data_IF_196420443887
#
_entry.id   IF_196420443887
#
_cell.length_a   1.000
_cell.length_b   1.000
_cell.length_c   1.000
_cell.angle_alpha   90.00
_cell.angle_beta   90.00
_cell.angle_gamma   90.00
#
_symmetry.space_group_name_H-M   'P 1'
#
loop_
_entity.id
_entity.type
_entity.pdbx_description
1 polymer ?
#
# COMPACT_ATOMS: atom_id res chain seq x y z
N UNK A 1 -68.10 11.74 -2.19
CA UNK A 1 -67.93 11.01 -1.24
C UNK A 1 -66.23 11.71 -0.57
N UNK A 2 -66.39 12.32 0.21
CA UNK A 2 -64.64 13.04 1.01
C UNK A 2 -64.33 11.91 1.34
N UNK A 3 -63.27 10.97 1.34
CA UNK A 3 -62.15 9.75 1.46
C UNK A 3 -61.42 10.56 2.95
N UNK A 4 -62.08 9.71 3.98
CA UNK A 4 -61.08 10.03 5.24
C UNK A 4 -59.77 9.37 5.18
N UNK A 5 -58.68 10.43 4.90
CA UNK A 5 -56.86 9.90 5.11
C UNK A 5 -57.25 9.42 6.21
N UNK A 6 -56.69 8.11 6.35
CA UNK A 6 -55.81 7.21 7.59
C UNK A 6 -55.35 8.24 8.45
N UNK A 7 -55.01 8.98 9.55
CA UNK A 7 -53.84 9.27 10.03
C UNK A 7 -52.72 7.77 10.39
N UNK A 8 -51.34 8.10 10.29
CA UNK A 8 -50.67 6.96 10.78
C UNK A 8 -50.87 7.08 12.39
N UNK A 9 -50.62 6.05 12.98
CA UNK A 9 -50.77 6.20 14.67
C UNK A 9 -49.50 6.17 14.70
N UNK A 10 -49.27 6.90 16.05
CA UNK A 10 -48.04 7.14 16.75
C UNK A 10 -46.89 5.78 17.06
N UNK A 11 -47.54 4.82 17.25
CA UNK A 11 -46.98 3.56 17.49
C UNK A 11 -46.30 3.15 15.85
N UNK A 12 -46.76 3.34 15.04
CA UNK A 12 -46.08 2.81 13.60
C UNK A 12 -44.80 3.70 13.13
N UNK A 13 -45.22 5.14 13.62
CA UNK A 13 -43.74 6.09 13.49
C UNK A 13 -42.38 5.40 14.10
N UNK A 14 -43.00 5.52 15.52
CA UNK A 14 -42.42 4.59 16.86
C UNK A 14 -41.04 3.63 16.43
N UNK A 15 -41.87 2.64 15.74
CA UNK A 15 -41.26 1.42 15.28
C UNK A 15 -40.29 2.06 14.54
N UNK A 16 -40.93 2.80 13.38
CA UNK A 16 -39.99 2.76 12.16
C UNK A 16 -38.73 3.68 12.68
N UNK A 17 -39.04 4.48 14.13
CA UNK A 17 -37.94 5.61 13.97
C UNK A 17 -36.44 4.69 14.50
N UNK A 18 -37.40 3.77 15.31
CA UNK A 18 -36.44 2.60 16.12
C UNK A 18 -35.39 1.61 14.95
N UNK A 19 -36.02 1.00 13.99
CA UNK A 19 -35.57 0.31 13.18
C UNK A 19 -34.72 1.37 12.17
N UNK A 20 -35.15 2.45 11.59
CA UNK A 20 -34.46 3.29 11.51
C UNK A 20 -32.64 3.45 12.16
N UNK A 21 -32.96 3.85 12.95
CA UNK A 21 -31.68 4.04 14.26
C UNK A 21 -31.16 3.21 14.31
N UNK A 22 -31.42 1.77 14.51
CA UNK A 22 -30.53 0.59 14.50
C UNK A 22 -29.60 0.12 12.82
N UNK A 23 -30.42 0.42 11.93
CA UNK A 23 -29.70 0.50 10.70
C UNK A 23 -28.56 0.96 10.90
N UNK A 24 -29.05 2.39 10.70
CA UNK A 24 -27.86 3.61 10.70
C UNK A 24 -26.60 3.37 11.63
N UNK A 25 -27.18 3.19 12.96
CA UNK A 25 -25.90 2.70 14.16
C UNK A 25 -25.13 1.10 13.00
N UNK A 26 -26.14 0.18 12.87
CA UNK A 26 -25.33 -1.02 12.35
C UNK A 26 -24.67 -0.41 10.42
N UNK A 27 -24.77 0.29 9.71
CA UNK A 27 -24.32 1.09 8.55
C UNK A 27 -23.21 1.73 9.41
N UNK A 28 -22.78 2.28 10.30
CA UNK A 28 -21.86 3.35 10.78
C UNK A 28 -20.77 2.33 11.26
N UNK A 29 -20.98 1.31 12.14
CA UNK A 29 -19.99 0.52 12.86
C UNK A 29 -19.47 -0.82 11.95
N UNK A 30 -20.55 -1.04 10.63
CA UNK A 30 -19.95 -1.46 9.66
C UNK A 30 -19.09 -1.11 8.49
N UNK A 31 -18.90 0.29 8.79
CA UNK A 31 -18.16 1.26 7.52
C UNK A 31 -16.60 1.23 8.70
N UNK A 32 -16.75 1.35 9.81
CA UNK A 32 -15.60 1.63 10.62
C UNK A 32 -14.73 0.14 10.66
N UNK A 33 -15.80 -0.73 10.74
CA UNK A 33 -15.39 -2.68 10.53
C UNK A 33 -14.54 -2.58 9.12
N UNK A 34 -14.72 -2.11 7.97
CA UNK A 34 -14.48 -2.20 7.17
C UNK A 34 -13.01 -1.47 7.06
N UNK A 35 -12.72 -0.51 7.15
CA UNK A 35 -11.32 0.53 7.08
C UNK A 35 -10.40 -0.25 8.13
N UNK A 36 -11.00 -0.49 9.16
CA UNK A 36 -9.78 -1.12 10.13
C UNK A 36 -9.48 -2.85 9.13
N UNK A 37 -10.41 -3.44 8.64
CA UNK A 37 -9.96 -4.61 7.80
C UNK A 37 -9.06 -3.93 6.48
N UNK A 38 -9.16 -2.60 6.12
CA UNK A 38 -7.96 -2.31 5.24
C UNK A 38 -7.06 -1.73 5.31
N UNK A 39 -6.76 -1.39 6.89
CA UNK A 39 -5.63 -0.84 7.21
C UNK A 39 -5.19 -2.12 7.99
N UNK A 40 -5.41 -3.54 8.79
CA UNK A 40 -4.82 -4.78 8.48
C UNK A 40 -4.41 -5.31 7.62
N UNK A 41 -4.95 -5.03 6.16
CA UNK A 41 -4.53 -5.57 4.60
C UNK A 41 -3.21 -5.13 4.32
N UNK A 42 -3.20 -3.70 5.11
CA UNK A 42 -1.79 -3.03 4.55
C UNK A 42 -0.65 -3.23 4.94
N UNK A 43 -1.11 -3.82 6.12
CA UNK A 43 0.02 -4.12 7.48
C UNK A 43 0.69 -5.68 6.73
N UNK A 44 -0.69 -6.02 6.68
CA UNK A 44 -0.21 -7.52 6.24
C UNK A 44 0.72 -7.31 4.75
N UNK A 45 0.30 -6.68 3.71
CA UNK A 45 1.03 -6.42 2.81
C UNK A 45 2.66 -6.21 2.46
N UNK A 46 2.68 -5.17 3.88
CA UNK A 46 3.96 -4.79 3.82
C UNK A 46 5.10 -6.20 4.48
N UNK A 47 4.31 -6.41 5.67
CA UNK A 47 4.83 -8.06 6.68
C UNK A 47 5.16 -9.29 5.55
N UNK A 48 4.47 -9.37 4.40
CA UNK A 48 4.19 -10.50 3.58
C UNK A 48 5.46 -10.28 2.61
N UNK A 49 5.55 -8.58 1.74
CA UNK A 49 7.24 -8.52 1.25
C UNK A 49 8.08 -8.95 1.51
N UNK A 50 8.60 -8.27 2.38
CA UNK A 50 9.37 -8.17 3.71
C UNK A 50 9.49 -9.56 3.59
N UNK A 51 9.12 -10.64 3.80
CA UNK A 51 8.67 -11.89 3.92
C UNK A 51 9.34 -12.73 3.14
N UNK A 52 8.71 -12.52 1.73
CA UNK A 52 9.15 -12.66 0.54
C UNK A 52 10.40 -12.42 -0.44
N UNK A 53 10.72 -11.49 -0.06
CA UNK A 53 12.25 -10.96 0.28
C UNK A 53 13.10 -11.40 0.99
N UNK A 54 13.19 -11.75 2.48
CA UNK A 54 14.12 -12.75 2.83
C UNK A 54 14.13 -13.86 2.55
N UNK A 55 13.12 -14.76 2.65
CA UNK A 55 12.79 -15.98 1.38
C UNK A 55 13.93 -15.98 0.32
N UNK A 56 13.67 -14.88 -0.42
CA UNK A 56 14.01 -14.97 -2.00
C UNK A 56 15.56 -14.53 -1.63
N UNK A 57 16.11 -13.95 -0.69
CA UNK A 57 17.31 -13.78 -0.48
C UNK A 57 18.02 -14.81 0.50
N UNK A 58 17.72 -15.54 0.97
CA UNK A 58 18.07 -17.28 1.52
C UNK A 58 17.79 -18.03 0.61
N UNK A 59 16.85 -18.21 -0.29
CA UNK A 59 17.27 -19.06 -1.16
C UNK A 59 18.11 -19.13 -2.39
N UNK A 60 18.40 -17.89 -2.74
CA UNK A 60 18.59 -17.57 -4.60
C UNK A 60 20.76 -16.38 -3.92
N UNK A 61 19.86 -16.06 -2.51
CA UNK A 61 21.58 -14.88 -2.48
C UNK A 61 22.01 -13.75 -3.02
N UNK A 62 20.30 -13.25 -3.67
CA UNK A 62 20.60 -12.21 -4.70
C UNK A 62 19.18 -11.64 -4.00
N UNK A 63 19.32 -10.37 -4.63
CA UNK A 63 18.11 -9.02 -4.30
C UNK A 63 17.29 -9.64 -5.51
N UNK A 64 15.86 -10.01 -5.46
CA UNK A 64 14.94 -9.89 -6.35
C UNK A 64 14.52 -8.42 -6.76
N UNK A 65 14.66 -8.76 -8.58
CA UNK A 65 14.46 -7.77 -9.35
C UNK A 65 16.49 -7.17 -10.02
N UNK A 66 16.92 -7.27 -9.19
CA UNK A 66 18.45 -7.28 -9.58
C UNK A 66 19.35 -8.33 -9.09
N UNK A 67 18.62 -9.60 -9.84
CA UNK A 67 19.14 -11.10 -9.39
C UNK A 67 19.80 -11.06 -11.04
N UNK A 68 21.39 -10.90 -11.28
CA UNK A 68 21.67 -11.34 -12.59
C UNK A 68 21.68 -12.61 -13.14
N UNK A 69 21.26 -13.26 -12.45
CA UNK A 69 21.28 -15.16 -12.13
C UNK A 69 19.45 -15.58 -12.31
N UNK A 70 18.93 -14.45 -12.69
CA UNK A 70 17.60 -14.82 -12.80
C UNK A 70 16.89 -15.55 -14.09
N UNK A 71 17.92 -15.59 -14.72
CA UNK A 71 17.73 -16.72 -16.24
C UNK A 71 17.71 -17.99 -16.05
N UNK A 72 17.77 -18.29 -14.85
CA UNK A 72 17.21 -19.66 -14.54
C UNK A 72 15.89 -20.07 -14.65
N UNK A 73 15.03 -19.50 -14.72
CA UNK A 73 13.56 -19.23 -15.10
C UNK A 73 13.76 -18.71 -16.50
N UNK A 74 12.84 -19.52 -18.14
CA UNK A 74 12.90 -19.20 -19.10
C UNK A 74 11.69 -17.95 -19.11
N UNK A 75 12.79 -17.10 -20.07
CA UNK A 75 11.07 -15.87 -20.12
C UNK A 75 11.80 -14.94 -19.05
N UNK A 76 12.41 -15.04 -18.14
CA UNK A 76 12.36 -14.10 -17.04
C UNK A 76 13.77 -13.14 -17.91
N UNK A 77 13.93 -12.01 -17.23
CA UNK A 77 15.20 -10.89 -17.38
C UNK A 77 15.89 -11.03 -16.35
N UNK A 78 16.78 -10.66 -16.87
CA UNK A 78 18.14 -10.21 -15.26
C UNK A 78 17.83 -8.97 -14.88
N UNK A 79 18.75 -9.15 -13.64
CA UNK A 79 18.48 -8.03 -13.15
C UNK A 79 20.22 -7.32 -13.31
N UNK A 80 20.39 -6.21 -13.29
CA UNK A 80 22.09 -5.87 -12.94
C UNK A 80 22.93 -6.26 -12.05
N UNK A 81 22.79 -6.54 -10.84
CA UNK A 81 23.52 -7.39 -9.61
C UNK A 81 24.03 -6.41 -9.17
N UNK A 82 23.68 -5.41 -9.31
CA UNK A 82 24.42 -4.02 -8.59
C UNK A 82 24.56 -3.96 -6.85
N UNK A 83 23.50 -4.20 -6.70
CA UNK A 83 22.62 -4.47 -4.86
C UNK A 83 21.55 -3.04 -4.79
N UNK A 84 21.28 -3.08 -6.02
CA UNK A 84 20.05 -1.31 -6.21
C UNK A 84 18.85 -1.79 -6.95
N UNK A 85 17.93 -2.03 -6.34
CA UNK A 85 16.84 -2.03 -7.26
C UNK A 85 15.88 -0.94 -7.72
N UNK A 86 16.57 -0.56 -9.10
CA UNK A 86 16.73 0.94 -9.91
C UNK A 86 14.73 0.57 -10.35
N UNK A 87 14.31 1.80 -10.63
CA UNK A 87 13.13 2.48 -10.87
C UNK A 87 12.71 2.66 -9.80
N UNK A 88 11.40 3.49 -9.66
CA UNK A 88 10.92 3.60 -8.75
C UNK A 88 9.85 2.79 -7.90
N UNK A 89 8.99 2.68 -7.14
CA UNK A 89 8.43 1.70 -6.77
C UNK A 89 7.14 1.98 -7.90
N UNK A 90 6.40 2.51 -8.03
CA UNK A 90 5.11 3.20 -8.93
C UNK A 90 6.01 3.10 -10.86
N UNK A 91 7.10 2.57 -11.11
CA UNK A 91 7.21 2.72 -12.70
C UNK A 91 6.62 1.81 -13.39
N UNK A 92 6.01 2.37 -14.71
CA UNK A 92 5.40 1.69 -15.39
C UNK A 92 6.19 0.94 -16.85
N UNK A 93 7.48 1.48 -16.89
CA UNK A 93 8.75 0.94 -17.89
C UNK A 93 8.71 -0.53 -17.81
N UNK A 94 8.54 -1.33 -19.02
CA UNK A 94 9.23 -2.71 -18.61
C UNK A 94 11.04 -2.86 -18.75
N UNK A 95 11.02 -4.07 -17.87
CA UNK A 95 12.42 -5.00 -17.94
C UNK A 95 12.94 -3.48 -16.66
N UNK A 96 12.28 -2.70 -16.13
CA UNK A 96 12.96 -2.07 -15.09
C UNK A 96 13.14 -3.03 -13.56
N UNK A 97 14.07 -3.09 -12.72
CA UNK A 97 14.25 -3.77 -11.91
C UNK A 97 13.45 -3.83 -11.03
N UNK A 98 13.02 -2.43 -10.49
CA UNK A 98 11.39 -2.23 -9.42
C UNK A 98 10.68 -3.35 -9.95
N UNK A 99 10.34 -3.34 -11.46
CA UNK A 99 9.06 -4.20 -11.82
C UNK A 99 9.50 -5.88 -12.01
N UNK A 100 10.92 -5.97 -12.30
CA UNK A 100 11.56 -7.36 -12.52
C UNK A 100 11.19 -8.00 -11.24
N UNK A 101 11.36 -7.02 -9.62
CA UNK A 101 11.23 -7.66 -8.41
C UNK A 101 9.96 -8.50 -8.31
N UNK A 102 8.38 -8.08 -8.89
CA UNK A 102 7.38 -8.67 -8.79
C UNK A 102 7.58 -10.14 -9.80
N UNK A 103 8.03 -10.26 -10.77
CA UNK A 103 8.31 -11.09 -11.87
C UNK A 103 9.09 -12.65 -11.54
N UNK A 104 10.42 -11.64 -10.18
CA UNK A 104 11.22 -12.98 -10.13
C UNK A 104 10.76 -13.52 -8.75
N UNK A 105 10.04 -12.87 -8.06
CA UNK A 105 9.50 -13.19 -6.71
C UNK A 105 8.44 -14.51 -7.13
N UNK A 106 7.64 -14.23 -8.40
CA UNK A 106 6.40 -14.56 -8.68
C UNK A 106 6.74 -16.20 -9.07
N UNK A 107 7.82 -16.00 -9.82
CA UNK A 107 8.69 -17.38 -10.64
C UNK A 107 9.22 -18.16 -9.32
N UNK A 108 9.83 -17.61 -8.41
CA UNK A 108 10.38 -18.05 -7.17
C UNK A 108 8.96 -19.11 -6.21
N UNK A 109 8.06 -18.56 -6.45
CA UNK A 109 6.81 -18.67 -5.53
C UNK A 109 6.93 -18.25 -4.57
N UNK A 110 6.87 -17.28 -4.35
CA UNK A 110 7.07 -16.74 -2.54
C UNK A 110 6.19 -15.53 -2.63
N UNK A 111 5.42 -15.14 -4.03
CA UNK A 111 4.22 -13.89 -4.38
C UNK A 111 3.31 -15.25 -5.34
N UNK A 112 2.42 -14.58 -5.46
CA UNK A 112 1.06 -14.99 -6.37
C UNK A 112 1.03 -14.20 -7.70
N UNK A 113 0.14 -14.49 -9.10
CA UNK A 113 0.71 -13.71 -9.76
C UNK A 113 1.60 -14.16 -11.20
N UNK A 114 1.49 -14.19 -12.05
CA UNK A 114 2.85 -13.67 -13.41
C UNK A 114 3.47 -12.79 -14.00
N UNK A 115 4.60 -12.18 -14.46
CA UNK A 115 4.57 -11.44 -15.39
C UNK A 115 5.46 -9.98 -13.66
N UNK A 116 5.40 -8.89 -14.61
CA UNK A 116 6.36 -7.68 -14.09
C UNK A 116 5.18 -6.67 -13.00
N UNK A 117 4.45 -6.52 -13.33
CA UNK A 117 3.04 -5.73 -12.89
C UNK A 117 2.92 -5.96 -11.18
N UNK A 118 3.21 -4.61 -10.40
CA UNK A 118 2.92 -4.38 -9.36
C UNK A 118 1.16 -4.79 -9.28
N UNK A 119 1.47 -5.22 -7.84
CA UNK A 119 -0.11 -5.74 -7.30
C UNK A 119 -0.36 -4.62 -6.56
N UNK A 120 -1.93 -4.74 -6.77
CA UNK A 120 -2.84 -3.32 -5.90
C UNK A 120 -3.10 -4.12 -4.45
N UNK A 121 -3.12 -2.49 -3.19
CA UNK A 121 -3.03 -2.79 -2.07
C UNK A 121 -5.05 -2.84 -1.83
N UNK A 122 -5.17 -3.06 -1.19
CA UNK A 122 -6.83 -2.95 0.01
C UNK A 122 -7.61 -1.65 -0.70
N UNK A 123 -7.39 -0.60 -1.83
CA UNK A 123 -7.45 0.57 -1.72
C UNK A 123 -7.46 0.72 -3.03
N UNK A 124 -6.68 0.27 -4.17
CA UNK A 124 -6.15 0.17 -5.39
C UNK A 124 -5.30 0.90 -5.98
N UNK A 125 -4.35 1.03 -4.69
CA UNK A 125 -3.34 1.91 -4.75
C UNK A 125 -2.00 0.78 -5.02
N UNK A 126 -1.09 1.18 -5.48
CA UNK A 126 0.35 0.66 -6.50
C UNK A 126 1.08 0.38 -4.86
N UNK A 127 1.34 -1.30 -4.67
CA UNK A 127 2.64 -1.64 -3.99
C UNK A 127 3.50 -1.80 -4.61
N UNK A 128 4.63 -1.32 -4.29
CA UNK A 128 6.17 -1.49 -5.02
C UNK A 128 7.36 -1.59 -3.95
N UNK A 129 8.18 -1.39 -4.92
CA UNK A 129 9.70 -1.67 -4.04
C UNK A 129 10.13 -0.55 -4.98
N UNK A 130 11.40 0.12 -3.98
CA UNK A 130 12.78 0.60 -4.78
C UNK A 130 14.11 0.76 -4.06
N UNK A 131 14.43 1.12 -4.66
CA UNK A 131 16.15 1.77 -3.64
C UNK A 131 16.36 2.95 -3.32
N UNK A 132 16.63 3.45 -1.95
CA UNK A 132 16.60 5.05 -2.10
C UNK A 132 15.38 5.55 -2.69
N UNK A 133 16.38 6.63 -3.77
CA UNK A 133 15.45 7.51 -4.52
C UNK A 133 15.33 6.50 -6.42
N UNK A 134 15.70 5.54 -6.02
CA UNK A 134 14.78 4.75 -7.34
C UNK A 134 16.01 4.98 -8.42
N UNK A 135 16.48 5.30 -8.63
CA UNK A 135 17.48 5.44 -9.92
C UNK A 135 18.96 5.45 -9.19
N UNK A 136 19.05 5.88 -7.91
CA UNK A 136 20.78 5.90 -7.08
C UNK A 136 20.48 5.15 -5.37
N UNK A 137 21.37 4.92 -5.09
CA UNK A 137 21.14 4.46 -3.55
C UNK A 137 21.24 5.60 -2.59
N UNK A 138 20.47 6.77 -3.18
CA UNK A 138 20.35 8.10 -2.55
C UNK A 138 19.43 8.40 -1.65
N UNK A 139 19.51 9.20 -0.55
CA UNK A 139 18.33 8.96 0.28
C UNK A 139 17.50 9.93 0.00
N UNK A 140 16.07 8.85 0.07
CA UNK A 140 14.25 9.43 0.07
C UNK A 140 13.95 9.86 1.36
N UNK A 141 12.87 10.47 1.27
CA UNK A 141 11.78 10.41 2.45
C UNK A 141 12.24 11.16 3.84
N UNK A 142 13.42 12.09 3.63
CA UNK A 142 14.04 12.06 5.19
C UNK A 142 15.40 11.18 5.62
N UNK A 143 15.97 10.27 4.56
CA UNK A 143 16.78 9.45 5.00
C UNK A 143 17.19 7.85 4.50
N UNK A 144 15.94 7.47 3.69
CA UNK A 144 15.38 6.07 3.24
C UNK A 144 17.09 5.91 1.90
N UNK A 145 17.90 5.24 2.58
CA UNK A 145 18.99 4.81 1.29
C UNK A 145 18.84 3.61 0.90
N UNK A 146 18.38 2.77 1.93
CA UNK A 146 18.14 0.99 1.50
C UNK A 146 16.63 0.79 0.77
N UNK A 147 16.76 -0.34 0.51
CA UNK A 147 15.50 -1.27 0.20
C UNK A 147 14.35 -0.38 0.75
N UNK A 148 13.02 0.00 0.19
CA UNK A 148 12.51 0.25 0.58
C UNK A 148 10.55 -0.19 -0.02
N UNK A 149 9.49 -0.51 0.39
CA UNK A 149 8.43 -0.56 0.14
C UNK A 149 7.34 0.10 0.33
N UNK A 150 6.88 0.35 -0.59
CA UNK A 150 5.80 1.63 -0.59
C UNK A 150 4.50 1.50 -1.51
N UNK A 151 3.42 1.73 -0.72
CA UNK A 151 2.13 1.37 -0.72
C UNK A 151 1.45 2.89 -1.20
N UNK A 152 0.95 2.81 -2.45
CA UNK A 152 0.36 4.62 -2.64
C UNK A 152 -1.68 4.43 -2.35
N UNK A 153 -2.17 5.38 -2.99
CA UNK A 153 -3.45 5.90 -2.07
C UNK A 153 -4.47 5.67 -1.24
N UNK A 154 -3.59 5.30 -0.39
CA UNK A 154 -3.71 5.49 1.33
C UNK A 154 -4.43 6.60 1.67
N UNK A 155 -5.88 6.65 1.76
CA UNK A 155 -6.81 7.54 2.74
C UNK A 155 -6.08 8.14 3.91
N UNK A 156 -6.07 9.36 4.37
CA UNK A 156 -5.49 9.55 5.43
C UNK A 156 -5.69 9.04 6.61
N UNK A 157 -6.72 8.58 7.25
CA UNK A 157 -6.92 7.41 8.38
C UNK A 157 -6.52 5.90 8.19
N UNK A 158 -6.35 5.63 6.99
CA UNK A 158 -5.54 4.73 6.65
C UNK A 158 -3.98 4.53 7.25
N UNK A 159 -3.52 5.90 6.31
CA UNK A 159 -2.05 6.05 6.52
C UNK A 159 -1.81 5.89 7.92
N UNK A 160 -2.45 7.31 8.51
CA UNK A 160 -2.09 7.67 9.75
C UNK A 160 -2.38 6.41 10.88
N UNK A 161 -3.29 5.41 10.62
CA UNK A 161 -3.72 4.21 11.35
C UNK A 161 -2.76 3.14 10.97
N UNK A 162 -2.06 3.20 10.14
CA UNK A 162 -1.20 2.26 9.89
C UNK A 162 -0.05 2.34 10.51
N UNK A 163 -0.05 3.47 10.13
CA UNK A 163 1.37 4.48 11.00
C UNK A 163 1.98 4.01 12.57
N UNK A 164 1.03 4.80 13.21
CA UNK A 164 0.59 4.64 14.87
C UNK A 164 0.76 2.48 15.24
N UNK A 165 -0.18 1.45 14.07
CA UNK A 165 0.08 0.59 14.32
C UNK A 165 1.32 -0.47 14.13
N UNK A 166 2.13 0.32 13.52
CA UNK A 166 3.60 -0.46 12.75
C UNK A 166 4.49 0.51 13.14
N UNK A 167 4.76 1.99 14.01
CA UNK A 167 5.88 2.61 14.22
C UNK A 167 5.21 3.31 15.41
N UNK A 168 5.41 5.19 15.19
CA UNK A 168 5.67 5.80 15.60
C UNK A 168 4.16 7.09 15.31
N UNK A 169 3.57 6.96 14.36
CA UNK A 169 2.69 7.72 13.61
C UNK A 169 2.80 9.19 13.20
N UNK A 170 4.37 9.38 13.19
CA UNK A 170 4.71 10.50 12.42
C UNK A 170 5.13 10.05 11.24
N UNK A 171 4.50 10.74 9.96
CA UNK A 171 4.97 10.07 8.28
C UNK A 171 6.39 11.07 8.66
N UNK A 172 7.32 11.52 9.24
CA UNK A 172 8.50 12.06 8.80
C UNK A 172 9.26 11.01 9.32
N UNK A 173 9.21 10.35 10.48
CA UNK A 173 9.99 10.06 11.51
C UNK A 173 10.01 8.52 11.41
N UNK A 174 10.65 7.29 12.26
CA UNK A 174 10.77 6.10 11.98
C UNK A 174 10.96 5.35 10.87
N UNK A 175 10.81 4.01 10.62
CA UNK A 175 10.70 2.87 9.89
C UNK A 175 9.99 2.84 8.88
N UNK A 176 8.72 3.73 9.39
CA UNK A 176 6.99 4.68 8.35
C UNK A 176 7.05 5.57 8.48
N UNK A 177 7.15 5.62 6.38
CA UNK A 177 7.31 7.54 6.55
C UNK A 177 5.90 7.42 5.30
N UNK A 178 5.31 8.81 5.64
CA UNK A 178 4.47 9.63 4.30
C UNK A 178 4.72 10.29 3.87
N UNK A 179 4.33 10.12 2.42
CA UNK A 179 4.50 11.43 1.53
C UNK A 179 3.08 11.87 1.42
N UNK A 180 2.43 13.05 0.88
CA UNK A 180 1.33 13.56 0.34
C UNK A 180 1.27 13.46 -0.82
N UNK A 181 -0.06 12.77 -1.50
CA UNK A 181 -0.27 12.68 -2.85
C UNK A 181 -0.36 13.86 -3.50
N UNK A 182 -0.30 13.99 -4.60
CA UNK A 182 -0.69 15.03 -5.52
C UNK A 182 -1.55 14.50 -6.75
N UNK A 183 -1.29 12.90 -7.02
CA UNK A 183 -1.34 12.58 -8.07
C UNK A 183 -1.39 10.99 -7.74
N UNK A 184 -2.96 10.08 -8.19
CA UNK A 184 -2.86 8.83 -7.86
C UNK A 184 -1.09 8.00 -8.62
N UNK A 185 -1.01 6.98 -7.61
CA UNK A 185 0.40 6.44 -7.52
C UNK A 185 1.52 7.28 -8.08
N UNK A 186 1.81 8.15 -7.17
CA UNK A 186 2.80 9.17 -7.30
C UNK A 186 4.25 8.56 -6.82
N UNK A 187 5.09 8.67 -7.73
CA UNK A 187 6.12 8.32 -7.60
C UNK A 187 7.13 8.92 -6.95
N UNK A 188 7.82 7.95 -5.83
CA UNK A 188 9.02 8.68 -4.65
C UNK A 188 10.32 8.68 -5.70
N UNK A 189 10.55 9.74 -6.18
CA UNK A 189 12.03 9.99 -6.91
C UNK A 189 12.97 10.82 -5.87
N UNK A 190 14.02 11.25 -6.22
CA UNK A 190 15.33 11.70 -6.01
C UNK A 190 14.76 12.91 -5.14
N UNK A 191 15.12 13.45 -4.03
CA UNK A 191 14.87 14.42 -3.00
C UNK A 191 13.27 14.93 -2.47
N UNK A 192 12.81 13.72 -2.72
CA UNK A 192 11.09 13.28 -1.92
C UNK A 192 11.12 13.60 -0.51
N UNK A 193 10.94 14.50 0.45
CA UNK A 193 10.58 14.66 1.48
C UNK A 193 9.43 13.64 1.76
N UNK A 194 9.96 12.99 3.75
CA UNK A 194 8.27 12.98 3.96
C UNK A 194 8.14 14.25 4.56
N UNK A 195 5.93 13.68 4.66
CA UNK A 195 5.53 14.91 4.94
C UNK A 195 4.51 14.45 6.17
N UNK A 196 4.15 15.20 7.58
CA UNK A 196 3.51 15.20 8.15
C UNK A 196 1.77 15.07 8.00
N UNK A 197 1.05 13.90 8.48
CA UNK A 197 -0.09 13.86 8.16
C UNK A 197 -0.94 15.13 8.64
N UNK A 198 -1.59 15.05 7.81
CA UNK A 198 -3.16 16.15 8.16
C UNK A 198 -4.34 15.25 7.96
N UNK A 199 -5.13 14.93 8.72
CA UNK A 199 -6.46 14.23 8.53
C UNK A 199 -7.38 15.39 8.34
N UNK A 200 -7.71 15.63 6.82
CA UNK A 200 -8.78 16.32 6.27
C UNK A 200 -9.93 15.53 5.74
N UNK A 201 -10.04 14.48 5.41
CA UNK A 201 -10.32 13.29 4.81
C UNK A 201 -10.76 13.05 3.67
N UNK A 202 -9.42 13.96 2.57
CA UNK A 202 -9.37 14.29 1.65
C UNK A 202 -8.34 13.12 0.65
N UNK A 203 -7.57 13.68 1.83
CA UNK A 203 -5.71 13.79 1.82
C UNK A 203 -5.71 12.09 1.52
N UNK A 204 -5.01 12.25 0.43
CA UNK A 204 -4.29 10.42 0.41
C UNK A 204 -2.43 10.75 0.58
N UNK A 205 -2.08 9.28 0.80
CA UNK A 205 -0.82 9.47 0.71
C UNK A 205 0.03 8.05 0.32
N UNK A 206 1.20 8.30 0.07
CA UNK A 206 2.03 7.00 -0.20
C UNK A 206 3.05 6.96 1.33
N UNK A 207 2.55 5.58 1.55
CA UNK A 207 3.46 5.23 2.75
C UNK A 207 4.67 4.16 2.60
N UNK A 208 5.68 4.37 3.08
CA UNK A 208 6.64 3.79 2.77
C UNK A 208 7.40 3.28 4.02
N UNK A 209 7.76 2.17 4.18
CA UNK A 209 8.35 1.29 5.13
C UNK A 209 9.64 0.67 4.42
N UNK A 210 10.92 1.35 5.42
CA UNK A 210 12.40 0.60 4.92
C UNK A 210 12.28 -0.89 5.79
N UNK A 211 13.26 -2.08 4.84
CA UNK A 211 13.03 -3.37 4.44
C UNK A 211 14.19 -3.89 5.43
#
# INVERSE_FOLDING_TARGET
>A
MKTQQKGFTLVEIAIVLVIIGLLLGGILKGQEMITQAKIKNVIADFSGISAAYHGYQDRYRAIPGDDLNATRWTGATAGSGNGVVAGTYADTTANVESRLWWDHLRRAGFVAGTGQQQPYNAVAGIIGVQTGDGITPAATLGGFAGLIVCSANLPDKIAIATDVQVDDGVGTTGTVRGKLQTTANMAIGAAATADTYAENGTNTYVLCRAM
#
